data_IF_044806963725
#
_entry.id   IF_044806963725
#
_cell.length_a   1.000
_cell.length_b   1.000
_cell.length_c   1.000
_cell.angle_alpha   90.00
_cell.angle_beta   90.00
_cell.angle_gamma   90.00
#
_symmetry.space_group_name_H-M   'P 1'
#
loop_
_entity.id
_entity.type
_entity.pdbx_description
1 polymer ?
#
# COMPACT_ATOMS: atom_id res chain seq x y z
N UNK A 1 -71.35 -1.22 -29.43
CA UNK A 1 -69.55 -1.66 -29.78
C UNK A 1 -68.78 -1.24 -28.46
N UNK A 2 -68.62 -1.70 -27.59
CA UNK A 2 -67.23 -1.67 -26.30
C UNK A 2 -67.03 -2.45 -26.16
N UNK A 3 -65.17 -2.14 -26.70
CA UNK A 3 -64.06 -2.97 -26.75
C UNK A 3 -63.34 -3.45 -25.61
N UNK A 4 -63.87 -4.20 -24.72
CA UNK A 4 -62.88 -4.50 -23.13
C UNK A 4 -62.04 -5.60 -23.77
N UNK A 5 -60.35 -4.72 -23.51
CA UNK A 5 -59.44 -5.61 -23.53
C UNK A 5 -58.98 -6.06 -22.31
N UNK A 6 -58.27 -7.45 -22.36
CA UNK A 6 -57.84 -7.55 -21.22
C UNK A 6 -56.88 -7.41 -20.51
N UNK A 7 -56.12 -7.51 -18.86
CA UNK A 7 -55.01 -6.74 -18.30
C UNK A 7 -54.80 -8.11 -18.30
N UNK A 8 -53.22 -8.11 -19.02
CA UNK A 8 -52.16 -9.51 -19.03
C UNK A 8 -51.55 -8.69 -17.37
N UNK A 9 -51.40 -9.64 -16.83
CA UNK A 9 -50.87 -9.08 -15.50
C UNK A 9 -49.30 -9.83 -15.92
N UNK A 10 -47.90 -9.06 -15.99
CA UNK A 10 -47.09 -9.83 -16.25
C UNK A 10 -46.03 -9.74 -14.78
N UNK A 11 -46.19 -10.60 -14.28
CA UNK A 11 -45.54 -10.83 -13.15
C UNK A 11 -44.16 -11.21 -13.67
N UNK A 12 -42.98 -10.25 -13.55
CA UNK A 12 -41.67 -10.27 -13.22
C UNK A 12 -41.18 -11.07 -12.04
N UNK A 13 -41.26 -12.20 -12.08
CA UNK A 13 -39.93 -13.21 -11.08
C UNK A 13 -38.58 -12.34 -11.10
N UNK A 14 -38.58 -11.65 -10.03
CA UNK A 14 -37.05 -11.65 -9.88
C UNK A 14 -36.42 -12.27 -9.25
N UNK A 15 -35.89 -13.54 -9.61
CA UNK A 15 -35.10 -14.91 -9.46
C UNK A 15 -33.89 -14.07 -8.87
N UNK A 16 -33.95 -13.69 -7.45
CA UNK A 16 -33.44 -13.50 -6.32
C UNK A 16 -32.31 -14.76 -6.88
N UNK A 17 -31.22 -15.33 -6.98
CA UNK A 17 -30.33 -16.31 -6.78
C UNK A 17 -29.72 -16.46 -5.60
N UNK A 18 -30.86 -17.28 -4.88
CA UNK A 18 -30.45 -17.76 -3.28
C UNK A 18 -28.81 -18.39 -3.82
N UNK A 19 -27.21 -17.57 -3.96
CA UNK A 19 -26.14 -18.04 -3.77
C UNK A 19 -26.17 -19.10 -2.28
N UNK A 20 -26.41 -20.44 -2.36
CA UNK A 20 -25.75 -21.01 -1.52
C UNK A 20 -24.78 -20.74 -0.97
N UNK A 21 -24.45 -20.67 0.34
CA UNK A 21 -23.16 -20.36 0.98
C UNK A 21 -21.77 -21.76 1.02
N UNK A 22 -21.04 -21.23 0.22
CA UNK A 22 -19.68 -21.65 0.24
C UNK A 22 -19.32 -22.67 1.98
N UNK A 23 -19.77 -23.78 2.32
CA UNK A 23 -19.64 -24.76 3.55
C UNK A 23 -17.74 -24.63 3.68
N UNK A 24 -17.47 -24.46 5.00
CA UNK A 24 -16.17 -24.33 5.71
C UNK A 24 -15.18 -25.16 5.39
N UNK A 25 -15.76 -26.18 4.50
CA UNK A 25 -14.07 -27.58 3.93
C UNK A 25 -14.07 -26.43 2.42
N UNK A 26 -14.94 -26.91 2.03
CA UNK A 26 -14.97 -26.09 0.82
C UNK A 26 -14.03 -24.59 0.54
N UNK A 27 -14.33 -23.51 1.83
CA UNK A 27 -13.62 -22.29 1.86
C UNK A 27 -12.23 -22.42 2.60
N UNK A 28 -12.16 -24.24 3.09
CA UNK A 28 -10.77 -24.36 3.41
C UNK A 28 -9.84 -24.80 2.20
N UNK A 29 -9.83 -25.35 1.34
CA UNK A 29 -9.79 -25.67 -0.11
C UNK A 29 -9.61 -24.90 -0.91
N UNK A 30 -10.21 -24.08 -0.97
CA UNK A 30 -10.07 -22.96 -2.10
C UNK A 30 -9.02 -21.99 -1.48
N UNK A 31 -9.30 -21.76 -0.54
CA UNK A 31 -7.89 -20.61 0.67
C UNK A 31 -6.57 -21.39 0.66
N UNK A 32 -6.21 -22.81 0.25
CA UNK A 32 -5.13 -23.70 0.47
C UNK A 32 -4.60 -23.54 -0.87
N UNK A 33 -5.76 -23.77 -2.07
CA UNK A 33 -5.12 -23.53 -3.35
C UNK A 33 -4.74 -22.77 -4.33
N UNK A 34 -5.71 -21.90 -4.02
CA UNK A 34 -6.19 -20.69 -4.58
C UNK A 34 -5.31 -19.36 -4.17
N UNK A 35 -5.34 -19.22 -3.26
CA UNK A 35 -4.78 -17.58 -2.20
C UNK A 35 -4.05 -18.03 -1.44
N UNK A 36 -3.08 -18.84 -0.24
CA UNK A 36 -2.31 -18.23 0.14
C UNK A 36 -1.07 -18.96 -0.64
N UNK A 37 -0.96 -19.44 -2.09
CA UNK A 37 0.28 -19.42 -2.82
C UNK A 37 0.54 -18.06 -4.21
N UNK A 38 -0.99 -17.70 -3.97
CA UNK A 38 -1.09 -16.16 -5.15
C UNK A 38 -0.49 -15.07 -4.59
N UNK A 39 0.39 -14.83 -6.22
CA UNK A 39 0.98 -13.21 -5.43
C UNK A 39 0.17 -12.33 -4.85
N UNK A 40 1.18 -11.16 -4.43
CA UNK A 40 0.80 -10.20 -2.98
C UNK A 40 -0.17 -9.50 -3.27
N UNK A 41 -0.46 -8.62 -4.06
CA UNK A 41 -1.35 -7.24 -4.41
C UNK A 41 -2.62 -7.83 -5.15
N UNK A 42 -2.60 -8.40 -6.58
CA UNK A 42 -3.76 -8.37 -6.92
C UNK A 42 -5.30 -9.08 -6.60
N UNK A 43 -4.62 -10.40 -5.93
CA UNK A 43 -5.50 -11.06 -4.95
C UNK A 43 -6.12 -10.64 -3.75
N UNK A 44 -5.71 -9.20 -3.15
CA UNK A 44 -5.79 -9.02 -2.08
C UNK A 44 -6.87 -7.97 -2.55
N UNK A 45 -7.10 -7.68 -3.72
CA UNK A 45 -8.21 -6.32 -3.72
C UNK A 45 -9.45 -7.50 -4.43
N UNK A 46 -9.06 -8.56 -5.19
CA UNK A 46 -10.07 -9.33 -5.39
C UNK A 46 -11.23 -10.18 -4.42
N UNK A 47 -10.38 -10.29 -3.33
CA UNK A 47 -10.82 -11.08 -2.31
C UNK A 47 -12.34 -11.09 -1.76
N UNK A 48 -12.58 -9.15 -1.47
CA UNK A 48 -14.05 -9.20 -1.41
C UNK A 48 -14.84 -9.04 -2.39
N UNK A 49 -14.72 -9.23 -3.61
CA UNK A 49 -15.35 -9.78 -4.33
C UNK A 49 -15.49 -11.69 -4.29
N UNK A 50 -14.72 -12.16 -3.94
CA UNK A 50 -14.55 -13.45 -3.87
C UNK A 50 -15.64 -13.69 -2.90
N UNK A 51 -15.12 -13.09 -1.60
CA UNK A 51 -16.18 -13.10 -0.11
C UNK A 51 -17.56 -12.79 -0.85
N UNK A 52 -17.95 -11.71 -1.44
CA UNK A 52 -19.31 -11.29 -1.83
C UNK A 52 -20.00 -12.71 -2.74
N UNK A 53 -19.61 -13.16 -3.96
CA UNK A 53 -19.84 -13.94 -4.35
C UNK A 53 -19.72 -15.50 -3.99
N UNK A 54 -19.26 -16.05 -3.32
CA UNK A 54 -19.08 -17.11 -1.87
C UNK A 54 -20.26 -17.43 -0.92
N UNK A 55 -20.79 -15.77 -0.56
CA UNK A 55 -21.72 -15.54 0.69
C UNK A 55 -20.83 -16.03 1.88
N UNK A 56 -19.56 -15.79 1.86
CA UNK A 56 -18.55 -16.28 2.98
C UNK A 56 -18.40 -15.03 3.82
N UNK A 57 -19.31 -15.08 5.19
CA UNK A 57 -19.01 -14.24 6.13
C UNK A 57 -17.53 -14.00 6.65
N UNK A 58 -17.82 -13.09 7.94
CA UNK A 58 -16.68 -12.53 8.61
C UNK A 58 -16.20 -13.99 9.72
N UNK A 59 -17.25 -13.70 9.92
CA UNK A 59 -16.53 -14.81 11.09
C UNK A 59 -16.25 -16.56 10.19
N UNK A 60 -17.17 -16.65 9.42
CA UNK A 60 -16.62 -18.01 8.91
C UNK A 60 -15.37 -17.95 8.17
N UNK A 61 -15.25 -16.69 7.53
CA UNK A 61 -13.14 -17.14 7.32
C UNK A 61 -12.27 -16.63 8.48
N UNK A 62 -13.02 -16.27 9.27
CA UNK A 62 -12.24 -16.01 10.62
C UNK A 62 -12.20 -17.11 11.20
N UNK A 63 -12.89 -18.39 11.14
CA UNK A 63 -12.98 -19.27 11.80
C UNK A 63 -12.59 -20.13 11.00
N UNK A 64 -12.35 -20.54 9.86
CA UNK A 64 -11.35 -21.43 8.69
C UNK A 64 -10.22 -21.04 8.27
N UNK A 65 -9.80 -19.51 8.34
CA UNK A 65 -8.17 -19.10 8.50
C UNK A 65 -7.89 -19.57 10.03
N UNK A 66 -8.49 -19.70 11.31
CA UNK A 66 -7.84 -19.90 12.74
C UNK A 66 -8.04 -21.25 12.85
N UNK A 67 -8.78 -22.32 12.21
CA UNK A 67 -8.90 -23.66 12.11
C UNK A 67 -7.38 -23.74 11.40
N UNK A 68 -7.14 -23.29 9.87
CA UNK A 68 -6.01 -24.15 9.33
C UNK A 68 -4.80 -23.60 10.15
N UNK A 69 -4.79 -22.05 10.82
CA UNK A 69 -3.71 -21.63 11.44
C UNK A 69 -3.08 -22.82 12.80
N UNK A 70 -4.20 -23.46 13.70
CA UNK A 70 -4.10 -24.58 14.44
C UNK A 70 -3.76 -25.47 13.61
N UNK A 71 -4.15 -26.42 12.67
CA UNK A 71 -3.78 -27.22 12.08
C UNK A 71 -2.06 -27.06 11.45
N UNK A 72 -1.56 -26.45 11.05
CA UNK A 72 -0.30 -25.51 10.64
C UNK A 72 0.88 -25.48 11.99
N UNK A 73 0.26 -25.04 12.85
CA UNK A 73 0.91 -25.27 14.15
C UNK A 73 1.37 -26.68 14.89
N UNK A 74 0.33 -27.31 14.72
CA UNK A 74 -0.04 -28.44 15.31
C UNK A 74 0.88 -29.58 14.75
N UNK A 75 1.29 -29.70 13.29
CA UNK A 75 1.39 -30.26 12.67
C UNK A 75 3.03 -29.98 12.28
N UNK A 76 3.50 -28.97 12.45
CA UNK A 76 5.02 -28.18 12.04
C UNK A 76 6.30 -29.05 13.43
N UNK A 77 5.64 -28.97 14.42
CA UNK A 77 6.67 -29.71 15.45
C UNK A 77 7.04 -31.29 15.15
N UNK A 78 6.61 -31.88 14.29
CA UNK A 78 6.63 -33.01 13.72
C UNK A 78 7.44 -33.13 13.06
N UNK A 79 7.24 -32.17 11.95
CA UNK A 79 8.25 -32.19 10.60
C UNK A 79 9.96 -31.85 10.87
N UNK A 80 10.17 -32.24 9.80
CA UNK A 80 11.94 -32.16 10.03
C UNK A 80 12.11 -30.37 9.17
N UNK A 81 12.97 -29.84 10.00
CA UNK A 81 12.83 -28.43 9.58
C UNK A 81 13.37 -27.95 8.20
N UNK A 82 12.95 -26.98 7.54
CA UNK A 82 13.45 -26.65 6.08
C UNK A 82 12.84 -28.18 5.13
N UNK A 83 12.46 -28.99 5.32
CA UNK A 83 11.83 -29.79 4.82
C UNK A 83 10.71 -29.12 3.90
N UNK A 84 10.47 -29.75 2.46
CA UNK A 84 9.43 -29.17 1.56
C UNK A 84 7.91 -29.01 2.20
N UNK A 85 7.70 -30.04 2.86
CA UNK A 85 6.31 -30.30 3.75
C UNK A 85 6.75 -29.16 4.73
N UNK A 86 7.78 -28.84 5.43
CA UNK A 86 7.95 -27.77 6.96
C UNK A 86 7.78 -26.29 6.26
N UNK A 87 8.34 -26.45 5.52
CA UNK A 87 8.46 -25.00 4.35
C UNK A 87 6.76 -24.45 3.74
N UNK A 88 6.51 -25.73 3.49
CA UNK A 88 4.41 -25.42 2.77
C UNK A 88 3.61 -25.06 4.13
N UNK A 89 3.90 -25.72 5.24
CA UNK A 89 3.17 -25.57 6.48
C UNK A 89 3.05 -23.93 7.30
N UNK A 90 4.71 -23.41 7.01
CA UNK A 90 5.31 -22.04 7.36
C UNK A 90 4.44 -21.42 6.45
N UNK A 91 4.45 -21.08 5.33
CA UNK A 91 3.99 -20.62 4.14
C UNK A 91 2.25 -20.40 4.43
N UNK A 92 1.65 -21.30 4.64
CA UNK A 92 0.36 -21.63 4.99
C UNK A 92 -0.19 -20.80 6.21
N UNK A 93 0.61 -20.77 7.18
CA UNK A 93 0.87 -20.03 8.99
C UNK A 93 0.92 -18.14 8.35
N UNK A 94 1.83 -17.92 7.32
CA UNK A 94 2.30 -16.55 6.96
C UNK A 94 0.94 -16.33 5.99
N UNK A 95 0.37 -17.15 5.66
CA UNK A 95 -0.76 -16.82 4.39
C UNK A 95 -1.91 -16.66 5.48
N UNK A 96 -2.50 -17.60 6.20
CA UNK A 96 -3.34 -16.98 7.47
C UNK A 96 -2.85 -15.77 7.68
N UNK A 97 -2.02 -15.57 8.95
CA UNK A 97 -1.85 -14.14 9.10
C UNK A 97 -1.85 -12.71 8.08
N UNK A 98 -1.57 -13.32 6.88
CA UNK A 98 -1.60 -12.23 5.98
C UNK A 98 -3.21 -12.12 5.69
N UNK A 99 -4.16 -12.72 5.67
CA UNK A 99 -5.48 -12.88 5.21
C UNK A 99 -6.36 -12.30 6.71
N UNK A 100 -6.19 -12.76 7.75
CA UNK A 100 -7.15 -12.10 8.84
C UNK A 100 -7.45 -10.90 8.81
N UNK A 101 -7.06 -9.62 8.39
CA UNK A 101 -7.35 -8.39 8.01
C UNK A 101 -8.95 -8.36 7.19
N UNK A 102 -9.24 -9.49 6.45
CA UNK A 102 -10.56 -9.40 5.55
C UNK A 102 -11.41 -10.33 5.85
N UNK A 103 -11.27 -10.45 7.64
CA UNK A 103 -12.23 -11.07 8.37
C UNK A 103 -12.78 -9.35 9.23
N UNK A 104 -12.84 -8.34 8.48
CA UNK A 104 -14.05 -6.82 8.70
C UNK A 104 -14.35 -6.77 10.33
N UNK A 105 -15.44 -7.45 10.59
CA UNK A 105 -15.51 -6.90 12.14
C UNK A 105 -14.64 -7.84 12.85
N UNK A 106 -14.32 -8.58 12.88
CA UNK A 106 -13.84 -9.66 13.87
C UNK A 106 -12.47 -8.84 13.96
N UNK A 107 -12.33 -9.04 15.91
CA UNK A 107 -11.23 -7.98 16.50
C UNK A 107 -9.66 -8.99 16.20
N UNK A 108 -9.36 -9.03 15.03
CA UNK A 108 -8.20 -9.21 14.94
C UNK A 108 -6.55 -8.65 15.19
N UNK A 109 -6.99 -7.20 15.27
CA UNK A 109 -5.45 -6.31 15.62
C UNK A 109 -4.77 -7.40 16.68
N UNK A 110 -5.20 -7.88 18.27
CA UNK A 110 -4.57 -7.80 19.19
C UNK A 110 -3.91 -9.22 18.82
N UNK A 111 -4.39 -10.14 18.27
CA UNK A 111 -3.55 -10.99 17.55
C UNK A 111 -2.40 -10.87 16.67
N UNK A 112 -2.80 -10.21 15.59
CA UNK A 112 -1.41 -9.64 14.95
C UNK A 112 -0.30 -9.23 15.85
N UNK A 113 -0.69 -8.11 16.88
CA UNK A 113 -0.03 -6.98 17.70
C UNK A 113 1.06 -8.25 18.53
N UNK A 114 0.10 -9.28 19.33
CA UNK A 114 1.06 -10.81 19.56
C UNK A 114 1.64 -11.58 19.02
N UNK A 115 1.83 -11.34 17.86
CA UNK A 115 2.48 -12.28 16.50
C UNK A 115 3.53 -11.06 16.00
N UNK A 116 3.49 -10.39 16.14
CA UNK A 116 4.85 -8.93 15.80
C UNK A 116 5.43 -9.00 16.86
N UNK A 117 5.04 -9.01 18.01
CA UNK A 117 5.96 -8.70 19.52
C UNK A 117 6.72 -9.86 19.64
N UNK A 118 6.29 -11.12 19.81
CA UNK A 118 6.79 -12.57 19.80
C UNK A 118 8.24 -12.73 19.05
N UNK A 119 9.45 -12.49 20.02
CA UNK A 119 10.81 -13.05 19.71
C UNK A 119 11.14 -14.15 19.21
N UNK A 120 10.14 -15.16 19.37
CA UNK A 120 10.60 -16.59 19.41
C UNK A 120 9.56 -16.90 18.22
N UNK A 121 8.73 -15.57 17.49
CA UNK A 121 7.84 -16.14 16.48
C UNK A 121 9.08 -16.10 15.25
N UNK A 122 8.52 -16.66 14.43
CA UNK A 122 9.26 -16.61 12.76
C UNK A 122 9.28 -15.44 12.22
N UNK A 123 10.38 -14.76 11.53
CA UNK A 123 10.72 -13.39 11.28
C UNK A 123 9.69 -13.23 10.34
N UNK A 124 9.40 -14.27 9.33
CA UNK A 124 8.58 -14.31 8.34
C UNK A 124 7.26 -14.08 8.61
N UNK A 125 6.74 -14.94 9.42
CA UNK A 125 5.51 -14.55 10.14
C UNK A 125 5.40 -13.15 10.71
N UNK A 126 6.20 -13.16 11.37
CA UNK A 126 6.40 -11.08 11.97
C UNK A 126 5.85 -10.06 11.45
N UNK A 127 6.99 -10.68 9.95
CA UNK A 127 6.33 -9.55 8.67
C UNK A 127 5.12 -9.50 8.52
N UNK A 128 4.60 -10.45 8.07
CA UNK A 128 2.78 -10.95 7.72
C UNK A 128 2.59 -10.44 8.65
N UNK A 129 2.47 -10.67 9.90
CA UNK A 129 1.97 -9.69 11.28
C UNK A 129 1.79 -8.32 11.07
N UNK A 130 3.25 -7.48 10.78
CA UNK A 130 3.67 -6.21 10.68
C UNK A 130 2.29 -5.61 9.58
N UNK A 131 2.74 -6.60 8.28
CA UNK A 131 1.98 -5.66 7.20
C UNK A 131 0.28 -6.46 6.94
N UNK A 132 -0.33 -7.57 7.55
CA UNK A 132 -1.54 -7.64 8.38
C UNK A 132 -2.47 -6.60 8.98
N UNK A 133 -1.43 -6.18 10.36
CA UNK A 133 -2.22 -5.23 11.37
C UNK A 133 -1.96 -3.85 10.51
N UNK A 134 -0.78 -3.12 9.91
CA UNK A 134 -0.68 -2.18 9.16
C UNK A 134 -1.84 -1.58 7.95
N UNK A 135 -2.83 -2.88 7.32
CA UNK A 135 -3.91 -2.90 6.38
C UNK A 135 -4.51 -2.40 7.30
N UNK A 136 -5.16 -3.09 8.43
CA UNK A 136 -6.48 -2.56 9.26
C UNK A 136 -6.30 -1.42 10.54
N UNK A 137 -4.97 -0.98 10.52
CA UNK A 137 -4.45 -0.02 11.51
C UNK A 137 -5.64 1.56 11.43
N UNK A 138 -5.66 2.37 11.97
CA UNK A 138 -6.28 3.86 11.76
C UNK A 138 -4.77 4.29 11.54
N UNK A 139 -4.65 5.76 11.82
CA UNK A 139 -3.62 6.58 11.43
C UNK A 139 -2.57 6.81 12.72
N UNK A 140 -3.11 6.79 13.95
CA UNK A 140 -2.08 6.93 15.41
C UNK A 140 -1.53 5.15 15.02
N UNK A 141 -2.26 3.92 15.18
CA UNK A 141 -1.92 2.37 15.41
C UNK A 141 -0.55 2.58 14.28
N UNK A 142 -0.96 3.08 12.70
CA UNK A 142 0.16 2.85 11.84
C UNK A 142 0.85 4.03 11.84
N UNK A 143 1.29 4.80 12.38
CA UNK A 143 2.04 6.01 13.70
C UNK A 143 3.11 4.89 14.78
N UNK A 144 2.27 3.92 15.26
CA UNK A 144 3.25 3.60 16.84
C UNK A 144 3.73 2.31 16.33
N UNK A 145 3.08 1.49 15.40
CA UNK A 145 3.89 0.33 14.95
C UNK A 145 5.14 0.31 14.08
N UNK A 146 4.77 1.78 12.66
CA UNK A 146 5.94 1.53 12.40
C UNK A 146 6.95 2.16 13.22
N UNK A 147 7.15 2.94 14.07
CA UNK A 147 8.01 3.76 15.14
C UNK A 147 8.02 2.55 15.62
N UNK A 148 7.95 1.78 16.29
CA UNK A 148 8.06 0.87 16.95
C UNK A 148 8.97 -0.35 16.16
N UNK A 149 8.67 -0.83 15.10
CA UNK A 149 9.58 -1.57 14.25
C UNK A 149 10.69 -0.99 13.36
N UNK A 150 10.71 0.27 13.05
CA UNK A 150 11.60 1.02 11.84
C UNK A 150 12.72 1.95 13.12
N UNK A 151 12.22 2.08 14.25
CA UNK A 151 12.72 3.20 15.42
C UNK A 151 13.44 3.05 16.85
N UNK A 152 12.62 2.19 17.04
CA UNK A 152 12.08 1.59 18.80
C UNK A 152 12.94 0.75 18.77
N UNK A 153 13.23 0.21 20.55
CA UNK A 153 13.64 -0.90 20.83
C UNK A 153 13.36 -2.17 19.87
N UNK A 154 11.96 -2.07 19.83
CA UNK A 154 12.14 -3.63 18.89
C UNK A 154 12.18 -3.67 17.30
N UNK A 155 13.15 -2.75 16.96
CA UNK A 155 13.07 -2.45 15.49
C UNK A 155 13.65 -3.77 14.72
N UNK A 156 13.42 -3.89 13.58
CA UNK A 156 13.60 -5.19 13.06
C UNK A 156 15.19 -5.12 12.20
N UNK A 157 16.03 -5.42 12.83
CA UNK A 157 17.16 -4.91 12.22
C UNK A 157 17.60 -5.41 10.58
N UNK A 158 17.43 -6.91 10.33
CA UNK A 158 17.70 -7.79 9.40
C UNK A 158 16.16 -7.54 8.57
N UNK A 159 14.91 -7.40 8.51
CA UNK A 159 14.06 -7.48 8.18
C UNK A 159 13.29 -5.81 7.82
N UNK A 160 14.00 -4.70 8.25
CA UNK A 160 13.55 -3.42 8.25
C UNK A 160 13.22 -2.97 6.73
N UNK A 161 13.41 -3.61 5.43
CA UNK A 161 13.39 -3.71 3.98
C UNK A 161 12.24 -3.78 3.50
N UNK A 162 11.88 -5.08 4.21
CA UNK A 162 10.40 -5.49 4.33
C UNK A 162 9.47 -4.81 4.83
N UNK A 163 9.50 -3.95 6.15
CA UNK A 163 9.00 -3.04 6.96
C UNK A 163 8.50 -1.97 6.14
N UNK A 164 9.51 -1.42 5.22
CA UNK A 164 9.24 -0.59 4.02
C UNK A 164 8.55 -0.89 2.91
N UNK A 165 8.90 -1.78 2.42
CA UNK A 165 8.21 -2.88 1.60
C UNK A 165 6.80 -2.75 1.54
N UNK A 166 6.09 -3.02 3.21
CA UNK A 166 4.93 -2.98 3.61
C UNK A 166 4.16 -1.28 3.81
N UNK A 167 4.69 -0.52 4.38
CA UNK A 167 4.48 0.81 4.26
C UNK A 167 4.47 1.28 3.37
N UNK A 168 4.93 1.34 2.25
CA UNK A 168 4.52 1.22 0.89
C UNK A 168 2.82 0.98 -0.12
N UNK A 169 3.14 -0.22 0.60
CA UNK A 169 1.99 -1.19 -0.11
C UNK A 169 0.49 -0.57 0.36
N UNK A 170 0.73 -0.26 1.62
CA UNK A 170 -0.15 0.21 2.32
C UNK A 170 -1.02 1.48 2.34
N UNK A 171 0.34 2.62 1.94
CA UNK A 171 0.35 3.68 1.71
C UNK A 171 -0.73 4.04 0.83
N UNK A 172 0.19 3.13 -0.78
CA UNK A 172 -0.59 3.26 -2.02
C UNK A 172 -2.19 2.84 -1.85
N UNK A 173 -2.40 2.19 -1.29
CA UNK A 173 -3.85 1.28 -1.27
C UNK A 173 -4.87 2.06 0.42
N UNK A 174 -3.91 3.16 1.01
CA UNK A 174 -4.71 3.50 2.08
C UNK A 174 -5.72 4.60 1.79
N UNK A 175 -7.08 4.78 1.52
CA UNK A 175 -7.78 6.05 1.74
C UNK A 175 -8.09 6.55 2.12
N UNK A 176 -7.94 6.75 3.84
CA UNK A 176 -7.62 8.00 4.78
C UNK A 176 -5.89 8.84 4.55
N UNK A 177 -6.34 10.19 4.61
CA UNK A 177 -5.32 11.17 4.08
C UNK A 177 -4.58 11.14 5.45
N UNK A 178 -5.51 10.93 6.85
CA UNK A 178 -4.49 10.75 7.92
C UNK A 178 -3.25 9.66 7.97
N UNK A 179 -3.81 8.91 7.62
CA UNK A 179 -3.63 7.36 7.77
C UNK A 179 -2.61 7.41 6.47
N UNK A 180 -2.25 8.26 5.67
CA UNK A 180 -1.35 8.25 4.28
C UNK A 180 -0.58 9.13 4.97
N UNK A 181 -0.89 10.72 5.89
CA UNK A 181 0.47 11.49 6.35
C UNK A 181 0.80 10.56 8.04
N UNK A 182 0.48 9.86 8.82
CA UNK A 182 0.89 8.96 9.65
C UNK A 182 1.98 7.90 9.48
N UNK A 183 1.61 7.61 7.79
CA UNK A 183 3.34 6.45 7.35
C UNK A 183 4.36 7.66 6.93
N UNK A 184 3.71 8.66 6.17
CA UNK A 184 4.99 9.39 5.45
C UNK A 184 5.85 9.86 7.02
N UNK A 185 5.18 10.31 7.86
CA UNK A 185 5.88 10.92 8.81
C UNK A 185 6.41 9.72 10.05
N UNK A 186 6.33 8.64 10.32
CA UNK A 186 7.34 7.22 10.51
C UNK A 186 8.12 7.20 9.37
N UNK A 187 8.29 7.18 8.49
CA UNK A 187 8.97 6.63 7.33
C UNK A 187 10.23 8.09 7.31
N UNK A 188 9.54 9.27 7.29
CA UNK A 188 10.49 10.07 7.32
C UNK A 188 11.26 10.31 8.25
N UNK A 189 10.65 10.20 9.78
CA UNK A 189 11.68 9.52 11.11
C UNK A 189 12.54 8.53 10.92
N UNK A 190 12.10 7.71 10.44
CA UNK A 190 12.64 6.29 10.11
C UNK A 190 13.68 6.25 9.21
N UNK A 191 14.42 7.42 7.88
CA UNK A 191 15.06 7.87 7.08
C UNK A 191 15.89 8.66 7.85
N UNK A 192 15.78 9.57 9.18
CA UNK A 192 16.99 10.22 9.73
C UNK A 192 17.70 9.31 10.82
N UNK A 193 16.98 8.36 11.01
CA UNK A 193 17.60 7.16 11.55
C UNK A 193 18.63 6.13 10.84
N UNK A 194 18.44 6.35 9.48
CA UNK A 194 19.30 4.52 9.44
C UNK A 194 20.80 5.37 8.71
N UNK A 195 21.48 4.22 9.07
CA UNK A 195 22.71 4.53 9.20
C UNK A 195 23.65 4.05 8.26
N UNK A 196 22.81 3.03 6.86
CA UNK A 196 23.63 2.60 6.05
C UNK A 196 22.65 3.09 4.44
N UNK A 197 23.58 3.13 3.47
CA UNK A 197 23.12 3.80 2.40
C UNK A 197 21.71 2.73 1.75
N UNK A 198 22.01 1.64 1.54
CA UNK A 198 20.59 0.58 0.91
C UNK A 198 19.96 0.91 1.59
N UNK A 199 19.39 0.74 3.26
CA UNK A 199 18.43 1.04 3.51
C UNK A 199 17.65 2.57 3.32
N UNK A 200 18.41 3.51 4.05
CA UNK A 200 18.66 5.01 3.85
C UNK A 200 17.94 5.30 2.32
N UNK A 201 18.14 4.44 1.14
CA UNK A 201 17.85 5.20 -0.56
C UNK A 201 16.56 4.36 -0.79
N UNK A 202 16.39 3.28 -0.52
CA UNK A 202 15.13 2.64 0.00
C UNK A 202 14.11 3.18 0.63
N UNK A 203 13.93 3.95 1.49
CA UNK A 203 13.07 4.72 2.42
C UNK A 203 13.30 5.82 1.86
N UNK A 204 14.14 6.38 1.49
CA UNK A 204 14.10 7.67 0.38
C UNK A 204 12.93 7.87 -0.51
N UNK A 205 13.32 6.73 -1.51
CA UNK A 205 12.76 6.84 -3.08
C UNK A 205 11.02 6.64 -2.32
N UNK A 206 10.81 6.00 -1.34
CA UNK A 206 9.43 6.01 -1.20
C UNK A 206 8.79 7.46 -1.03
N UNK A 207 9.93 7.86 0.12
CA UNK A 207 9.34 9.26 0.59
C UNK A 207 9.14 10.28 -0.40
N UNK A 208 10.31 10.30 -1.37
CA UNK A 208 10.54 11.36 -2.23
C UNK A 208 9.65 11.08 -3.47
N UNK A 209 8.97 9.66 -4.04
CA UNK A 209 7.77 9.73 -4.57
C UNK A 209 6.75 10.19 -4.04
N UNK A 210 5.97 9.96 -2.60
CA UNK A 210 4.48 10.06 -2.22
C UNK A 210 4.69 11.31 -1.85
N UNK A 211 5.57 12.43 -1.61
CA UNK A 211 5.81 13.33 -0.38
C UNK A 211 6.93 14.81 -0.90
N UNK A 212 5.92 15.83 -1.60
CA UNK A 212 6.85 17.06 -2.51
C UNK A 212 7.46 17.53 -1.29
N UNK A 213 6.70 18.37 0.17
CA UNK A 213 7.41 18.25 0.89
C UNK A 213 8.63 17.55 1.48
N UNK A 214 8.65 16.45 1.35
CA UNK A 214 9.91 15.70 2.08
C UNK A 214 10.92 15.76 0.60
N UNK A 215 10.64 15.40 -0.77
CA UNK A 215 11.97 15.22 -1.69
C UNK A 215 12.28 16.93 -1.58
N UNK A 216 12.03 18.24 -1.93
CA UNK A 216 12.11 18.99 -1.54
C UNK A 216 12.66 19.78 0.09
N UNK A 217 12.85 18.94 1.07
CA UNK A 217 13.43 19.14 2.46
C UNK A 217 14.82 19.20 2.59
N UNK A 218 14.57 20.14 3.26
CA UNK A 218 16.37 20.68 4.23
C UNK A 218 17.24 19.07 4.64
N UNK A 219 15.68 18.35 5.34
CA UNK A 219 16.33 17.31 5.96
C UNK A 219 16.67 15.97 5.15
N UNK A 220 15.80 16.02 4.04
CA UNK A 220 15.91 15.17 2.98
C UNK A 220 17.97 15.13 2.31
N UNK A 221 18.16 16.45 1.99
CA UNK A 221 19.39 17.11 1.29
C UNK A 221 20.49 16.50 2.33
N UNK A 222 20.33 17.14 3.61
CA UNK A 222 20.98 16.93 4.51
C UNK A 222 21.65 14.59 5.44
N UNK A 223 20.15 14.40 4.68
CA UNK A 223 20.64 13.06 5.05
C UNK A 223 21.34 12.37 3.72
N UNK A 224 21.26 13.10 2.71
CA UNK A 224 21.89 12.39 0.92
C UNK A 224 23.16 12.79 1.26
N UNK A 225 23.23 13.81 1.24
CA UNK A 225 24.65 14.46 1.71
C UNK A 225 25.46 13.46 2.79
N UNK A 226 25.43 13.35 4.09
CA UNK A 226 25.70 12.41 5.31
C UNK A 226 25.89 10.74 4.63
N UNK A 227 24.90 10.59 3.64
CA UNK A 227 24.96 8.94 3.53
C UNK A 227 25.73 8.82 1.81
N UNK A 228 26.50 9.98 1.21
CA UNK A 228 27.29 10.42 0.05
C UNK A 228 28.50 9.91 0.75
N UNK A 229 29.25 10.41 2.04
CA UNK A 229 30.60 10.33 2.29
C UNK A 229 30.71 8.84 3.24
N UNK A 230 29.54 7.81 3.00
CA UNK A 230 30.23 7.06 3.17
C UNK A 230 30.86 5.81 2.27
N UNK A 231 31.92 4.92 2.48
CA UNK A 231 32.54 3.95 1.77
C UNK A 231 31.15 3.51 0.64
N UNK A 232 31.40 3.73 -0.76
CA UNK A 232 30.93 2.84 -1.74
C UNK A 232 30.13 1.53 -1.66
N UNK A 233 28.94 1.02 -1.89
CA UNK A 233 28.53 -0.16 -1.34
C UNK A 233 28.80 -1.47 -2.12
N UNK A 234 28.79 -2.60 -1.82
CA UNK A 234 28.83 -3.59 -2.90
C UNK A 234 27.43 -3.60 -3.93
N UNK A 235 26.44 -2.60 -4.08
CA UNK A 235 25.96 -2.50 -4.79
C UNK A 235 25.73 -1.51 -5.94
N UNK A 236 26.26 -1.21 -7.03
CA UNK A 236 26.68 -0.67 -7.54
C UNK A 236 25.41 0.32 -7.70
N UNK A 237 24.22 0.05 -7.73
CA UNK A 237 22.81 0.86 -8.07
C UNK A 237 22.62 1.92 -6.98
N UNK A 238 23.07 1.22 -5.47
CA UNK A 238 22.28 2.03 -4.56
C UNK A 238 23.27 3.44 -4.64
N UNK A 239 24.70 3.55 -4.64
CA UNK A 239 25.26 4.77 -5.28
C UNK A 239 25.09 5.25 -5.96
N UNK A 240 24.99 5.43 -7.12
CA UNK A 240 24.55 5.32 -8.69
C UNK A 240 23.15 6.36 -8.39
N UNK A 241 22.13 5.61 -7.26
CA UNK A 241 20.88 6.22 -7.28
C UNK A 241 21.05 7.54 -6.04
N UNK A 242 21.88 7.45 -5.15
CA UNK A 242 21.95 8.26 -4.31
C UNK A 242 23.00 9.69 -4.97
N UNK A 243 23.83 9.52 -5.98
CA UNK A 243 24.24 10.40 -6.02
C UNK A 243 23.56 10.97 -7.36
N UNK A 244 22.43 10.45 -7.99
CA UNK A 244 21.41 11.32 -8.75
C UNK A 244 20.56 11.87 -7.97
N UNK A 245 19.80 11.16 -6.52
CA UNK A 245 19.38 11.59 -6.00
C UNK A 245 19.61 13.40 -5.19
N UNK A 246 20.56 13.40 -4.76
CA UNK A 246 21.92 14.16 -4.21
C UNK A 246 21.81 15.34 -4.78
N UNK A 247 21.80 14.93 -6.55
CA UNK A 247 22.43 16.19 -7.52
C UNK A 247 20.88 17.02 -7.80
N UNK A 248 19.64 15.97 -7.38
CA UNK A 248 18.42 16.45 -7.94
C UNK A 248 18.06 17.36 -6.86
N UNK A 249 18.51 16.80 -5.52
CA UNK A 249 18.25 17.64 -4.21
C UNK A 249 18.85 19.06 -4.28
N UNK A 250 20.13 19.29 -4.89
CA UNK A 250 20.72 20.28 -4.92
C UNK A 250 20.31 21.50 -5.92
N UNK A 251 19.11 20.90 -6.77
CA UNK A 251 18.77 21.91 -7.78
C UNK A 251 17.60 22.61 -7.23
N UNK A 252 16.84 22.30 -5.90
CA UNK A 252 15.87 23.40 -5.70
C UNK A 252 16.21 24.59 -4.85
N UNK A 253 15.75 25.03 -5.23
CA UNK A 253 16.31 27.00 -5.08
C UNK A 253 15.19 27.27 -3.45
N UNK A 254 13.99 26.75 -3.18
CA UNK A 254 13.49 26.41 -1.99
C UNK A 254 13.07 24.94 -1.05
N UNK A 255 13.69 25.10 -0.32
CA UNK A 255 13.40 24.19 0.15
C UNK A 255 12.56 24.25 1.71
N UNK A 256 11.67 23.29 1.82
CA UNK A 256 11.04 23.18 3.28
C UNK A 256 11.48 21.99 4.49
N UNK A 257 10.94 22.21 5.23
CA UNK A 257 11.12 21.62 6.22
C UNK A 257 10.29 20.61 6.74
N UNK A 258 10.41 19.33 7.01
CA UNK A 258 9.71 17.95 7.17
C UNK A 258 10.23 17.55 8.94
N UNK A 259 9.57 17.64 10.03
CA UNK A 259 9.87 17.26 11.22
C UNK A 259 10.45 15.65 10.93
N UNK A 260 11.72 15.06 11.50
CA UNK A 260 12.39 13.47 11.27
C UNK A 260 12.06 13.65 13.12
N UNK A 261 11.80 14.04 14.08
CA UNK A 261 12.46 13.42 15.66
C UNK A 261 11.35 13.08 15.79
N UNK A 262 11.71 11.69 16.39
CA UNK A 262 10.68 10.81 16.66
C UNK A 262 9.90 11.44 17.85
N UNK A 263 10.37 12.03 19.00
CA UNK A 263 9.48 12.51 20.04
C UNK A 263 8.78 13.52 19.75
N UNK A 264 8.66 14.29 18.72
CA UNK A 264 7.87 15.29 18.21
C UNK A 264 6.54 14.30 17.67
N UNK A 265 7.00 13.49 16.74
CA UNK A 265 6.37 12.84 16.29
C UNK A 265 4.95 11.80 17.46
N UNK A 266 5.98 11.38 18.40
CA UNK A 266 5.22 10.48 18.92
C UNK A 266 4.02 11.49 19.86
N UNK A 267 4.39 12.64 20.41
CA UNK A 267 3.37 13.67 20.56
C UNK A 267 2.15 14.05 19.58
N UNK A 268 2.44 13.90 18.29
CA UNK A 268 1.42 14.35 17.25
C UNK A 268 0.41 13.17 17.37
N UNK A 269 -0.96 14.16 17.34
CA UNK A 269 -2.33 13.41 17.28
C UNK A 269 -2.63 13.29 15.91
N UNK A 270 -2.55 12.13 15.12
CA UNK A 270 -2.86 11.83 13.46
C UNK A 270 -4.56 11.48 13.50
N UNK A 271 -5.75 11.43 14.52
CA UNK A 271 -7.08 10.89 14.48
C UNK A 271 -7.44 12.98 13.94
N UNK A 272 -7.21 13.50 13.84
CA UNK A 272 -7.47 14.82 13.35
C UNK A 272 -6.66 15.05 12.39
N UNK A 273 -7.45 15.33 10.78
CA UNK A 273 -7.02 15.78 9.23
C UNK A 273 -5.72 16.44 9.32
N UNK A 274 -4.83 15.90 8.35
CA UNK A 274 -3.02 16.32 9.02
C UNK A 274 -3.45 17.60 8.45
N UNK A 275 -2.52 18.44 8.60
CA UNK A 275 -2.08 20.00 8.50
C UNK A 275 -0.83 19.39 7.58
N UNK A 276 -0.89 20.32 6.05
CA UNK A 276 -0.12 20.01 4.98
C UNK A 276 0.65 19.98 4.34
N UNK A 277 1.74 19.63 6.32
CA UNK A 277 3.32 19.52 6.31
C UNK A 277 3.59 17.82 5.31
N UNK A 278 2.95 16.88 5.05
CA UNK A 278 3.86 16.10 4.53
C UNK A 278 3.00 15.86 2.61
N UNK A 279 1.79 15.88 2.66
CA UNK A 279 0.56 14.79 1.60
C UNK A 279 0.29 15.98 0.51
N UNK A 280 0.75 17.39 0.52
CA UNK A 280 0.60 17.80 -0.58
C UNK A 280 1.57 17.62 -2.02
N UNK A 281 0.61 16.51 -2.44
CA UNK A 281 1.20 15.70 -3.81
C UNK A 281 -0.11 16.14 -4.88
N UNK A 282 -0.76 16.49 -4.53
CA UNK A 282 -2.35 15.99 -5.63
C UNK A 282 -3.29 17.22 -5.52
N UNK A 283 -3.10 18.40 -4.97
CA UNK A 283 -3.96 19.67 -4.86
C UNK A 283 -3.40 21.03 -5.04
N UNK A 284 -1.74 21.00 -5.14
CA UNK A 284 -1.78 22.49 -6.00
C UNK A 284 -1.70 22.80 -7.15
N UNK A 285 -1.99 21.76 -7.96
CA UNK A 285 -2.07 22.34 -9.21
C UNK A 285 -3.36 22.86 -9.75
N UNK A 286 -4.66 22.99 -9.04
CA UNK A 286 -5.40 23.24 -9.52
C UNK A 286 -5.86 25.15 -8.69
N UNK A 287 -5.43 25.17 -8.12
CA UNK A 287 -5.65 26.58 -7.35
C UNK A 287 -4.55 28.13 -7.53
N UNK A 288 -2.93 27.74 -8.60
CA UNK A 288 -2.46 28.25 -8.94
C UNK A 288 -3.18 28.87 -10.31
N UNK A 289 -4.02 28.55 -11.13
CA UNK A 289 -4.47 28.47 -12.29
C UNK A 289 -5.73 28.99 -12.13
N UNK A 290 -6.39 29.33 -10.96
CA UNK A 290 -7.57 30.11 -10.89
C UNK A 290 -7.22 31.52 -9.59
N UNK A 291 -6.05 31.74 -9.43
CA UNK A 291 -5.67 33.23 -8.81
C UNK A 291 -5.24 34.43 -10.21
N UNK A 292 -5.18 34.19 -11.19
CA UNK A 292 -4.69 35.09 -12.03
C UNK A 292 -5.66 35.62 -13.03
N UNK A 293 -6.87 35.67 -12.37
CA UNK A 293 -7.54 36.19 -14.18
C UNK A 293 -8.71 37.28 -13.08
N UNK A 294 -8.59 38.18 -12.70
CA UNK A 294 -9.17 39.17 -12.40
C UNK A 294 -8.80 40.42 -11.69
N UNK A 295 -7.92 40.63 -12.77
CA UNK A 295 -7.80 42.48 -12.86
C UNK A 295 -7.74 43.10 -14.28
N UNK A 296 -8.59 44.09 -14.51
CA UNK A 296 -8.44 45.10 -15.66
C UNK A 296 -7.89 44.84 -17.25
N UNK A 297 -9.52 45.18 -17.90
CA UNK A 297 -9.31 46.03 -18.74
C UNK A 297 -9.71 46.14 -20.45
N UNK A 298 -10.82 46.36 -20.56
CA UNK A 298 -10.76 46.32 -21.99
C UNK A 298 -9.95 47.44 -22.93
N UNK A 299 -9.85 46.59 -24.21
CA UNK A 299 -9.38 47.58 -25.64
C UNK A 299 -8.80 47.01 -26.63
N UNK A 300 -9.37 47.09 -27.33
CA UNK A 300 -9.46 46.04 -28.41
C UNK A 300 -8.09 46.04 -29.58
N UNK A 301 -7.81 45.08 -30.48
CA UNK A 301 -6.95 44.96 -31.15
C UNK A 301 -6.94 43.70 -32.57
N UNK A 302 -7.43 43.83 -33.43
CA UNK A 302 -6.90 42.52 -34.28
C UNK A 302 -5.58 41.98 -34.51
N UNK A 303 -5.65 40.82 -35.14
CA UNK A 303 -5.06 39.77 -36.17
C UNK A 303 -4.32 39.06 -35.62
N UNK A 304 -4.78 37.83 -36.84
CA UNK A 304 -3.76 36.80 -37.21
C UNK A 304 -2.75 35.89 -36.54
N UNK A 305 -3.11 34.67 -36.87
CA UNK A 305 -1.52 33.92 -36.52
C UNK A 305 -2.36 32.28 -36.22
N UNK A 306 -2.83 31.98 -37.14
CA UNK A 306 -3.07 30.26 -37.72
C UNK A 306 -1.75 29.21 -37.13
N UNK A 307 -2.56 27.79 -36.96
CA UNK A 307 -1.71 26.79 -37.15
C UNK A 307 -1.01 26.49 -36.15
N UNK A 308 -0.97 25.05 -35.27
CA UNK A 308 -0.54 24.00 -35.45
C UNK A 308 -1.96 22.84 -34.54
N UNK A 309 -3.11 22.66 -35.39
CA UNK A 309 -3.86 21.35 -35.41
C UNK A 309 -3.31 20.00 -36.62
N UNK A 310 -3.39 19.11 -35.82
CA UNK A 310 -3.52 18.00 -36.94
C UNK A 310 -1.95 17.18 -36.63
N UNK A 311 -1.44 16.35 -35.62
CA UNK A 311 -0.72 15.18 -36.02
C UNK A 311 -0.64 13.97 -34.72
N UNK A 312 -1.81 14.10 -33.70
CA UNK A 312 -1.90 12.66 -33.08
C UNK A 312 -3.07 12.09 -32.90
N UNK A 313 -3.63 11.57 -34.89
CA UNK A 313 -5.02 11.08 -34.19
C UNK A 313 -4.33 10.10 -35.26
N UNK A 314 -3.12 9.99 -35.55
CA UNK A 314 -2.97 8.69 -37.18
C UNK A 314 -1.90 7.49 -36.44
N UNK A 315 -1.84 7.80 -35.60
CA UNK A 315 -0.69 6.32 -34.95
C UNK A 315 -1.47 5.71 -33.56
N UNK A 316 -2.52 5.58 -33.55
CA UNK A 316 -3.79 4.75 -32.89
C UNK A 316 -4.63 3.38 -33.53
N UNK A 317 -4.45 3.53 -35.03
CA UNK A 317 -5.14 2.82 -35.42
C UNK A 317 -3.64 1.73 -36.34
N UNK A 318 -2.75 2.31 -36.21
CA UNK A 318 -1.97 0.79 -37.28
C UNK A 318 -1.48 -0.41 -36.31
N UNK A 319 -0.91 0.15 -34.74
CA UNK A 319 -0.49 -0.93 -34.04
C UNK A 319 -1.16 -1.88 -33.90
N UNK A 320 -3.06 -2.09 -33.46
CA UNK A 320 -4.05 -3.07 -33.19
C UNK A 320 -4.08 -3.90 -34.70
N UNK A 321 -3.57 -3.90 -35.62
CA UNK A 321 -3.46 -4.77 -36.87
C UNK A 321 -2.79 -6.27 -36.80
N UNK A 322 -1.31 -5.41 -36.17
CA UNK A 322 -0.09 -6.25 -36.62
C UNK A 322 -0.25 -7.44 -35.59
N UNK A 323 -1.21 -7.07 -34.28
CA UNK A 323 -0.63 -7.81 -33.12
C UNK A 323 -1.72 -9.22 -33.53
N UNK A 324 -2.81 -9.07 -34.50
CA UNK A 324 -3.76 -10.44 -34.48
C UNK A 324 -2.91 -10.97 -35.09
N UNK A 325 -1.95 -10.95 -36.54
CA UNK A 325 -1.71 -11.80 -37.71
C UNK A 325 -0.02 -12.58 -36.78
N UNK A 326 0.45 -12.26 -35.64
CA UNK A 326 1.24 -13.18 -35.33
C UNK A 326 0.65 -14.25 -33.95
N UNK A 327 -0.53 -14.33 -34.08
CA UNK A 327 -1.34 -15.85 -33.08
C UNK A 327 -2.01 -16.44 -34.10
N UNK A 328 -1.39 -16.93 -34.87
CA UNK A 328 -2.24 -18.18 -36.17
C UNK A 328 -0.77 -19.27 -35.91
#
# INVERSE_FOLDING_TARGET
MRHSLPLVTIALFWSASVFAGMDDASLKERLVEYYFYAGHDSVWQEFDTFKKQNAVSDEQLHRVLMAVYRETGDNRPALTPQSDEWKRNQGIAESVVRWLPKCGNVPVKDFLLDHMTAKEADGHIRQQAILAYLRVADAEEAKDVLLRFLVGEDRMDLERLSVYGFARVVYDKADSPEKKAAILAALAVAAAKEEGKIRFMKVDGILAERSAAYRHSIERLTMLERHSEEPPTTNLYTDRDLKAALAEARTYRRQTSVNTNPAALAAGDFRQPPLASLTNGATATERERAGTESAKGEAGGRSLGRLVLFVLMGTLLLGFGAWRFMRK
#
